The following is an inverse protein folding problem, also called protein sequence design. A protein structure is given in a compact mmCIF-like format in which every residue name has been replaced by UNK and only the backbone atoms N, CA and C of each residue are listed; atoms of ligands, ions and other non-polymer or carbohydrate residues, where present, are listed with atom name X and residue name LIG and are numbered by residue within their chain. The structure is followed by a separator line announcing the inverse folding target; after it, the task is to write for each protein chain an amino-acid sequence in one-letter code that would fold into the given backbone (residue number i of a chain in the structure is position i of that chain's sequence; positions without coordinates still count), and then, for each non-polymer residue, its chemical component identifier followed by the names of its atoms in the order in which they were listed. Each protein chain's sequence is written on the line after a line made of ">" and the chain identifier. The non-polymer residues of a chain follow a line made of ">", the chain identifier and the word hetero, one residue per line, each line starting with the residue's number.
data_IF_874921274947
#
_entry.id   IF_874921274947
#
_cell.length_a   1.000
_cell.length_b   1.000
_cell.length_c   1.000
_cell.angle_alpha   90.00
_cell.angle_beta   90.00
_cell.angle_gamma   90.00
#
_symmetry.space_group_name_H-M   'P 1'
#
loop_
_entity.id
_entity.type
_entity.pdbx_description
1 polymer ?
#
# COMPACT_ATOMS: atom_id res chain seq x y z
N UNK A 1 29.76 -2.48 15.35
CA UNK A 1 30.10 -1.58 14.25
C UNK A 1 29.46 -2.73 13.09
N UNK A 2 28.85 -2.56 12.25
CA UNK A 2 28.78 -2.85 11.24
C UNK A 2 29.01 -2.07 9.66
N UNK A 3 30.09 -2.34 8.82
CA UNK A 3 30.58 -1.92 7.44
C UNK A 3 28.93 -1.69 6.47
N UNK A 4 29.33 -0.57 6.53
CA UNK A 4 28.20 -0.07 5.04
C UNK A 4 29.27 0.10 4.08
N UNK A 5 28.40 -0.82 3.22
CA UNK A 5 28.78 -1.63 1.79
C UNK A 5 28.80 -0.37 0.56
N UNK A 6 29.72 0.23 0.08
CA UNK A 6 28.91 1.52 -0.82
C UNK A 6 28.76 1.23 -2.04
N UNK A 7 27.59 1.49 -2.42
CA UNK A 7 27.10 1.15 -3.79
C UNK A 7 28.03 2.22 -4.91
N UNK A 8 28.01 1.65 -5.93
CA UNK A 8 28.88 2.35 -7.27
C UNK A 8 28.29 3.30 -7.56
N UNK A 9 28.92 4.69 -8.24
CA UNK A 9 27.92 5.65 -8.71
C UNK A 9 27.47 5.79 -10.21
N UNK A 10 26.22 5.49 -10.47
CA UNK A 10 25.51 5.89 -11.86
C UNK A 10 25.17 7.31 -11.78
N UNK A 11 25.86 8.21 -12.63
CA UNK A 11 25.21 9.37 -12.62
C UNK A 11 24.18 9.84 -13.12
N UNK A 12 23.29 10.26 -11.59
CA UNK A 12 21.87 10.93 -12.25
C UNK A 12 21.65 11.64 -10.58
N UNK A 13 21.72 13.07 -10.64
CA UNK A 13 21.10 14.08 -9.46
C UNK A 13 21.39 13.77 -8.29
N UNK A 14 22.24 14.34 -7.34
CA UNK A 14 22.11 14.06 -6.30
C UNK A 14 21.69 14.49 -5.49
N UNK A 15 20.72 14.15 -4.41
CA UNK A 15 19.72 14.07 -3.98
C UNK A 15 18.14 14.25 -4.21
N UNK A 16 17.69 13.32 -4.36
CA UNK A 16 16.53 12.46 -4.55
C UNK A 16 16.74 10.90 -3.80
N UNK A 17 16.19 11.10 -2.81
CA UNK A 17 16.49 9.69 -1.65
C UNK A 17 14.49 9.51 -1.56
N UNK A 18 14.21 7.95 -2.22
CA UNK A 18 13.19 7.18 -1.42
C UNK A 18 13.83 7.23 -0.03
N UNK A 19 12.75 7.48 0.70
CA UNK A 19 12.61 6.47 1.91
C UNK A 19 11.58 5.70 1.87
N UNK A 20 12.62 4.22 1.69
CA UNK A 20 11.97 3.05 1.14
C UNK A 20 11.32 2.06 2.89
N UNK A 21 11.45 3.24 3.64
CA UNK A 21 11.22 2.58 5.11
C UNK A 21 9.83 1.60 4.89
N UNK A 22 9.54 0.39 5.10
CA UNK A 22 8.52 -0.53 4.97
C UNK A 22 7.98 -1.37 6.57
N UNK A 23 8.93 -1.13 7.19
CA UNK A 23 9.19 -1.27 8.62
C UNK A 23 8.36 -0.21 9.42
N UNK A 24 7.22 0.47 8.99
CA UNK A 24 6.80 1.48 9.80
C UNK A 24 5.85 0.88 10.73
N UNK A 25 5.54 1.87 11.81
CA UNK A 25 4.38 1.74 13.62
C UNK A 25 3.36 2.63 13.08
N UNK A 26 2.51 2.70 13.71
CA UNK A 26 1.57 3.47 14.13
C UNK A 26 0.92 3.11 15.60
N UNK A 27 0.41 4.35 16.07
CA UNK A 27 -0.73 3.70 17.56
C UNK A 27 -2.12 3.77 16.81
N UNK A 28 -2.92 2.63 17.40
CA UNK A 28 -3.87 2.75 16.84
C UNK A 28 -4.80 3.69 17.87
N UNK A 29 -6.12 3.72 18.00
CA UNK A 29 -7.08 4.58 18.79
C UNK A 29 -6.83 3.88 20.27
N UNK A 30 -6.87 2.72 20.62
CA UNK A 30 -5.92 2.11 21.79
C UNK A 30 -4.89 2.80 22.64
N UNK A 31 -4.05 3.65 22.06
CA UNK A 31 -2.66 4.09 22.03
C UNK A 31 -2.07 2.26 22.15
N UNK A 32 -2.18 1.60 21.44
CA UNK A 32 -1.04 0.11 21.26
C UNK A 32 -0.47 1.00 19.84
N UNK A 33 0.59 0.33 19.99
CA UNK A 33 1.55 0.55 18.74
C UNK A 33 1.12 -0.87 17.48
N UNK A 34 0.98 -0.82 16.38
CA UNK A 34 0.54 -1.71 15.28
C UNK A 34 1.88 -1.61 14.57
N UNK A 35 2.44 -2.62 14.48
CA UNK A 35 3.77 -2.31 12.85
C UNK A 35 3.52 -3.16 11.98
N UNK A 36 3.72 -2.58 10.42
CA UNK A 36 3.53 -3.14 9.85
C UNK A 36 4.99 -4.93 9.48
N UNK A 37 4.24 -5.61 8.76
CA UNK A 37 4.91 -6.83 9.19
C UNK A 37 5.05 -7.22 7.32
N UNK A 38 6.29 -8.20 7.27
CA UNK A 38 6.49 -9.34 5.90
C UNK A 38 5.04 -10.25 5.92
N UNK A 39 4.67 -10.00 4.48
CA UNK A 39 4.03 -11.23 4.23
C UNK A 39 4.69 -12.65 4.46
N UNK A 40 5.94 -12.19 3.24
CA UNK A 40 6.68 -13.80 3.10
C UNK A 40 7.70 -13.92 4.15
N UNK A 41 7.35 -15.24 4.66
CA UNK A 41 8.30 -16.14 5.92
C UNK A 41 7.58 -15.37 7.15
N UNK A 42 6.19 -15.06 7.52
CA UNK A 42 5.61 -14.62 8.49
C UNK A 42 4.52 -15.95 8.85
N UNK A 43 4.67 -16.58 10.08
CA UNK A 43 3.21 -17.82 10.15
C UNK A 43 1.81 -17.43 10.45
N UNK A 44 2.05 -16.22 11.07
CA UNK A 44 0.35 -15.23 10.74
C UNK A 44 -0.02 -15.13 9.58
N UNK A 45 0.64 -15.68 8.50
CA UNK A 45 0.41 -15.58 6.95
C UNK A 45 0.75 -16.92 6.39
N UNK A 46 0.28 -17.70 6.14
CA UNK A 46 0.76 -19.01 5.78
C UNK A 46 0.28 -19.03 4.46
N UNK A 47 -0.51 -18.17 3.96
CA UNK A 47 -0.48 -17.88 2.12
C UNK A 47 -0.36 -16.55 1.89
N UNK A 48 0.83 -16.28 1.88
CA UNK A 48 1.23 -14.85 1.63
C UNK A 48 0.75 -14.23 0.20
N UNK A 49 0.01 -14.95 -0.23
CA UNK A 49 0.11 -14.36 -1.85
C UNK A 49 -1.76 -14.57 -1.80
N UNK A 50 -2.68 -13.26 -2.09
CA UNK A 50 -3.61 -13.10 -2.25
C UNK A 50 -4.24 -13.55 -3.40
N UNK A 51 -5.64 -14.03 -3.41
CA UNK A 51 -6.06 -14.21 -4.65
C UNK A 51 -7.52 -14.31 -4.29
N UNK A 52 -8.18 -15.30 -5.42
CA UNK A 52 -9.95 -15.73 -4.56
C UNK A 52 -9.62 -16.60 -3.14
N UNK A 53 -10.81 -15.88 -2.37
CA UNK A 53 -11.08 -16.45 -1.23
C UNK A 53 -10.66 -15.95 -0.04
N UNK A 54 -9.68 -15.06 -0.05
CA UNK A 54 -9.45 -14.41 1.17
C UNK A 54 -10.11 -12.68 1.26
N UNK A 55 -10.55 -12.32 2.43
CA UNK A 55 -11.34 -10.96 2.76
C UNK A 55 -10.93 -10.02 2.01
N UNK A 56 -11.86 -9.35 1.18
CA UNK A 56 -11.50 -8.15 0.38
C UNK A 56 -11.01 -6.83 1.38
N UNK A 57 -9.57 -6.41 1.44
CA UNK A 57 -9.84 -5.08 2.11
C UNK A 57 -11.01 -3.74 1.99
N UNK A 58 -11.48 -3.47 3.01
CA UNK A 58 -12.14 -2.30 3.02
C UNK A 58 -11.50 -1.10 2.02
N UNK A 59 -12.46 -1.01 0.58
CA UNK A 59 -11.60 -0.22 -0.23
C UNK A 59 -12.79 0.97 -0.45
N UNK A 60 -13.88 1.47 0.23
CA UNK A 60 -14.66 1.96 -0.15
C UNK A 60 -14.88 3.27 0.65
N UNK A 61 -15.97 4.07 -0.04
CA UNK A 61 -15.90 5.57 0.68
C UNK A 61 -15.33 5.87 1.83
N UNK A 62 -16.72 5.02 2.93
CA UNK A 62 -16.68 5.27 4.26
C UNK A 62 -15.51 4.89 4.78
N UNK A 63 -15.35 3.08 4.41
CA UNK A 63 -13.96 2.61 5.12
C UNK A 63 -12.18 3.40 4.92
N UNK A 64 -12.19 3.97 3.67
CA UNK A 64 -11.04 5.06 3.73
C UNK A 64 -10.79 6.26 4.65
N UNK A 65 -12.30 6.59 5.11
CA UNK A 65 -12.27 7.60 5.90
C UNK A 65 -12.15 7.39 7.71
N UNK A 66 -12.55 5.71 7.97
CA UNK A 66 -12.61 5.13 9.21
C UNK A 66 -10.54 5.17 9.03
N UNK A 67 -10.04 4.42 7.99
CA UNK A 67 -8.69 4.28 8.14
C UNK A 67 -7.88 5.59 8.42
N UNK A 68 -8.17 6.48 7.41
CA UNK A 68 -7.46 7.99 7.46
C UNK A 68 -7.37 8.48 8.92
N UNK A 69 -8.51 8.46 9.85
CA UNK A 69 -8.66 9.25 11.01
C UNK A 69 -8.72 8.09 11.91
N UNK A 70 -8.33 6.91 12.16
CA UNK A 70 -8.73 5.99 12.71
C UNK A 70 -7.50 4.70 12.81
N UNK A 71 -6.55 4.94 12.07
CA UNK A 71 -5.13 3.98 11.31
C UNK A 71 -5.89 2.62 10.98
N UNK A 72 -5.93 1.60 9.94
CA UNK A 72 -6.05 0.81 8.76
C UNK A 72 -6.57 -0.34 9.66
N UNK A 73 -6.54 -0.88 10.78
CA UNK A 73 -6.92 -2.09 11.71
C UNK A 73 -8.09 -1.23 12.42
N UNK A 74 -8.48 -0.47 12.19
CA UNK A 74 -9.61 0.34 13.12
C UNK A 74 -11.13 -0.56 12.70
N UNK A 75 -12.19 -0.44 14.17
CA UNK A 75 -13.47 -1.35 13.43
C UNK A 75 -14.03 -0.28 12.20
N UNK A 76 -14.79 -1.19 11.60
CA UNK A 76 -15.27 -0.73 10.40
C UNK A 76 -14.28 -0.29 9.08
N UNK A 77 -13.35 -0.38 9.14
CA UNK A 77 -12.55 -0.14 7.87
C UNK A 77 -12.57 -1.20 6.94
N UNK A 78 -13.09 -2.37 7.18
CA UNK A 78 -13.14 -4.02 6.69
C UNK A 78 -11.75 -4.72 6.75
N UNK A 79 -10.75 -4.12 7.12
CA UNK A 79 -9.33 -4.80 7.01
C UNK A 79 -9.17 -5.67 8.18
N UNK A 80 -8.15 -6.68 7.39
CA UNK A 80 -7.52 -7.48 8.45
C UNK A 80 -6.21 -7.22 8.19
N UNK A 81 -5.45 -8.19 9.38
CA UNK A 81 -3.91 -7.57 9.31
C UNK A 81 -2.73 -7.61 7.73
N UNK A 82 -3.45 -8.35 6.59
CA UNK A 82 -3.07 -8.10 5.64
C UNK A 82 -2.93 -6.63 5.33
N UNK A 83 -3.83 -5.92 5.65
CA UNK A 83 -4.15 -4.35 5.03
C UNK A 83 -2.50 -3.17 5.56
N UNK A 84 -1.89 -3.96 6.32
CA UNK A 84 -0.34 -3.69 7.06
C UNK A 84 0.57 -4.76 6.93
N UNK A 85 -0.05 -5.45 5.91
CA UNK A 85 1.58 -6.83 5.39
C UNK A 85 2.22 -6.12 4.30
N UNK A 86 3.34 -6.66 4.22
CA UNK A 86 4.51 -5.82 2.52
C UNK A 86 5.28 -6.75 2.42
N UNK A 87 5.68 -6.84 0.90
CA UNK A 87 6.55 -7.33 0.58
C UNK A 87 8.01 -6.94 0.40
N UNK A 88 9.01 -7.63 0.44
CA UNK A 88 10.37 -7.18 0.44
C UNK A 88 11.10 -7.67 -0.83
N UNK A 89 12.10 -6.74 -1.37
CA UNK A 89 12.82 -6.73 -2.68
C UNK A 89 13.14 -8.44 -3.64
N UNK A 90 13.07 -8.99 -2.42
CA UNK A 90 13.20 -10.49 -2.63
C UNK A 90 12.07 -11.41 -3.13
N UNK A 91 11.38 -10.91 -2.43
CA UNK A 91 9.45 -11.63 -2.24
C UNK A 91 8.73 -11.00 -3.88
N UNK A 92 9.39 -10.17 -4.48
CA UNK A 92 8.80 -9.33 -5.88
C UNK A 92 10.05 -9.59 -7.10
N UNK A 93 10.66 -10.39 -7.26
CA UNK A 93 12.16 -9.87 -7.70
C UNK A 93 12.07 -9.67 -9.37
N UNK A 94 10.79 -9.66 -10.00
CA UNK A 94 10.26 -9.19 -11.15
C UNK A 94 10.01 -7.40 -11.18
N UNK A 95 9.35 -7.13 -10.24
CA UNK A 95 8.83 -5.82 -9.93
C UNK A 95 9.97 -4.84 -9.58
N UNK A 96 11.28 -5.67 -8.42
CA UNK A 96 12.20 -4.88 -7.40
C UNK A 96 12.85 -4.85 -9.25
N UNK A 97 13.08 -5.52 -10.14
CA UNK A 97 14.53 -5.52 -11.23
C UNK A 97 13.41 -3.96 -12.42
N UNK A 98 12.52 -4.26 -12.05
CA UNK A 98 11.92 -3.01 -13.00
C UNK A 98 12.69 -1.41 -11.87
N UNK A 99 12.25 -1.34 -11.04
CA UNK A 99 12.28 -0.59 -10.20
C UNK A 99 13.77 0.10 -10.10
N UNK A 100 14.34 -0.63 -10.03
CA UNK A 100 16.18 -0.51 -10.27
C UNK A 100 16.72 0.27 -11.45
N UNK A 101 15.83 0.06 -12.67
CA UNK A 101 15.53 0.21 -14.42
C UNK A 101 15.35 1.36 -15.06
N UNK A 102 14.09 1.70 -13.89
CA UNK A 102 13.05 2.69 -14.62
C UNK A 102 12.73 3.70 -13.72
N UNK A 103 11.97 4.59 -13.68
CA UNK A 103 11.48 5.70 -13.11
C UNK A 103 10.47 5.15 -11.71
N UNK A 104 10.25 5.15 -10.85
CA UNK A 104 9.12 5.29 -10.00
C UNK A 104 8.81 6.38 -9.23
N UNK A 105 7.30 6.57 -8.76
CA UNK A 105 7.35 7.77 -8.26
C UNK A 105 6.57 7.26 -6.83
N UNK A 106 7.40 7.41 -5.88
CA UNK A 106 6.97 7.17 -4.65
C UNK A 106 6.11 7.67 -3.79
N UNK A 107 5.18 8.89 -3.94
CA UNK A 107 4.22 9.79 -3.31
C UNK A 107 3.47 9.95 -4.53
N UNK A 108 3.09 8.59 -5.28
CA UNK A 108 1.45 8.61 -5.39
C UNK A 108 0.47 8.22 -5.25
N UNK A 109 -0.26 9.37 -4.65
CA UNK A 109 -1.84 8.69 -3.95
C UNK A 109 -2.95 8.82 -4.89
N UNK A 110 -3.77 8.11 -4.58
CA UNK A 110 -5.37 7.97 -5.23
C UNK A 110 -5.72 9.34 -5.36
N UNK A 111 -6.28 9.47 -6.59
CA UNK A 111 -7.37 10.91 -5.82
C UNK A 111 -8.15 10.50 -5.48
N UNK A 112 -8.95 9.54 -5.25
CA UNK A 112 -10.18 9.53 -4.25
C UNK A 112 -9.53 8.25 -3.51
N UNK A 113 -10.14 8.91 -1.83
CA UNK A 113 -9.72 7.96 -0.93
C UNK A 113 -11.13 6.86 -0.85
N UNK A 114 -11.07 5.56 -1.95
CA UNK A 114 -12.77 5.54 -2.26
C UNK A 114 -12.17 4.12 -3.60
N UNK A 115 -13.26 3.82 -3.95
CA UNK A 115 -13.33 2.51 -4.25
C UNK A 115 -12.40 2.52 -6.18
N UNK A 116 -12.62 1.89 -7.19
CA UNK A 116 -12.06 1.25 -8.27
C UNK A 116 -12.48 2.42 -9.19
N UNK A 117 -13.90 1.98 -9.43
CA UNK A 117 -14.60 3.76 -10.60
C UNK A 117 -13.88 4.70 -10.78
N UNK A 118 -14.41 5.27 -9.38
CA UNK A 118 -14.03 6.84 -9.50
C UNK A 118 -12.75 7.11 -9.60
N UNK A 119 -11.63 5.99 -8.99
CA UNK A 119 -10.17 6.46 -9.08
C UNK A 119 -9.55 6.25 -11.35
N UNK A 120 -10.42 5.16 -11.88
CA UNK A 120 -10.18 5.31 -12.98
C UNK A 120 -11.00 6.19 -13.60
N UNK A 121 -11.61 6.52 -13.48
CA UNK A 121 -12.54 7.74 -14.06
C UNK A 121 -11.39 9.33 -13.93
N UNK A 122 -10.75 9.34 -12.60
CA UNK A 122 -9.92 10.31 -12.20
C UNK A 122 -8.53 9.92 -13.11
N UNK A 123 -8.10 9.08 -13.21
CA UNK A 123 -7.11 8.58 -14.14
C UNK A 123 -7.23 8.89 -15.89
N UNK A 124 -8.19 8.61 -16.31
CA UNK A 124 -8.79 9.32 -17.41
C UNK A 124 -9.14 10.51 -17.55
N UNK A 125 -10.24 11.36 -16.78
CA UNK A 125 -10.84 12.51 -17.32
C UNK A 125 -10.21 13.37 -16.02
N UNK A 126 -9.09 13.34 -15.09
CA UNK A 126 -9.43 14.11 -14.04
C UNK A 126 -10.01 15.10 -12.96
N UNK A 127 -11.41 13.32 -12.94
CA UNK A 127 -12.83 13.89 -12.41
C UNK A 127 -13.39 12.59 -12.18
N UNK A 128 -14.22 12.46 -11.39
CA UNK A 128 -14.93 11.70 -11.20
C UNK A 128 -16.87 11.66 -11.72
N UNK A 129 -16.96 13.10 -11.96
CA UNK A 129 -18.34 13.30 -12.10
C UNK A 129 -19.04 13.30 -10.70
N UNK A 130 -18.01 13.43 -10.08
CA UNK A 130 -18.86 13.21 -8.66
C UNK A 130 -19.16 12.01 -7.92
N UNK A 131 -18.95 10.96 -8.64
CA UNK A 131 -18.84 9.69 -8.45
C UNK A 131 -17.79 9.56 -7.06
N UNK A 132 -18.59 8.65 -6.44
CA UNK A 132 -17.49 7.99 -4.94
C UNK A 132 -17.63 6.51 -4.85
N UNK A 133 -18.64 5.66 -5.42
CA UNK A 133 -18.62 4.39 -4.81
C UNK A 133 -18.49 3.52 -6.23
N UNK A 134 -18.30 2.71 -6.16
CA UNK A 134 -18.56 1.19 -7.50
C UNK A 134 -19.68 1.46 -8.23
N UNK A 135 -20.21 1.30 -9.29
CA UNK A 135 -21.44 1.33 -9.39
C UNK A 135 -21.56 -0.44 -9.64
N UNK A 136 -22.87 -0.93 -8.56
CA UNK A 136 -23.13 -2.08 -8.71
C UNK A 136 -22.99 -3.11 -10.19
N UNK A 137 -22.22 -4.13 -10.10
CA UNK A 137 -21.82 -5.11 -11.21
C UNK A 137 -23.30 -4.90 -12.19
N UNK A 138 -23.35 -4.57 -13.44
CA UNK A 138 -23.74 -4.86 -14.73
C UNK A 138 -24.39 -6.55 -14.44
N UNK A 139 -26.32 -6.23 -14.38
CA UNK A 139 -26.50 -7.12 -13.98
C UNK A 139 -26.88 -7.91 -15.51
#
# INVERSE_FOLDING_TARGET
>A
MARHRRAVPGRRARRFHVDGRVDVSYLNLEGHEVTATPLVGNPQFPNPWRGCGHPVPGHGWFAGREQLTKGFLAPRTGNDEYAIGYYRREDLPFYAKLADRFTICDHHFASLMGPTFPNRQYLHSAQSGGERDDPIPIR
#
